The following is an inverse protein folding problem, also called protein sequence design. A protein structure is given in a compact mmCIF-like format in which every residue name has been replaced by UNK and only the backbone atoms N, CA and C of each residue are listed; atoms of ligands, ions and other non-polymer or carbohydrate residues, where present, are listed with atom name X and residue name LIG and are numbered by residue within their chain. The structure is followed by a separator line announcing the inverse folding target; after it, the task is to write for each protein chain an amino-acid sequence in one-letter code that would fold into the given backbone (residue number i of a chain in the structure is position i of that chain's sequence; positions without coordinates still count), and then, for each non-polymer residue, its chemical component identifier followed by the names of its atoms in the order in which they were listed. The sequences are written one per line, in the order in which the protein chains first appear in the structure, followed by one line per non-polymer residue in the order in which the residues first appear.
data_IF_292166248439
#
_entry.id   IF_292166248439
#
_cell.length_a   1.000
_cell.length_b   1.000
_cell.length_c   1.000
_cell.angle_alpha   90.00
_cell.angle_beta   90.00
_cell.angle_gamma   90.00
#
_symmetry.space_group_name_H-M   'P 1'
#
loop_
_entity.id
_entity.type
_entity.pdbx_description
1 polymer ?
#
# COMPACT_ATOMS: atom_id res chain seq x y z
N UNK A 1 1.58 2.68 -16.50
CA UNK A 1 2.98 3.45 -16.26
C UNK A 1 2.94 3.40 -14.34
N UNK A 2 1.31 3.18 -14.31
CA UNK A 2 1.70 3.35 -12.17
C UNK A 2 2.37 2.38 -11.98
N UNK A 3 1.89 1.05 -12.53
CA UNK A 3 2.31 -0.34 -11.66
C UNK A 3 3.81 -0.71 -11.99
N UNK A 4 4.16 -0.23 -13.45
CA UNK A 4 5.38 -0.01 -13.23
C UNK A 4 6.64 0.24 -13.22
N UNK A 5 6.11 1.81 -12.51
CA UNK A 5 6.78 2.76 -11.76
C UNK A 5 6.67 2.40 -10.38
N UNK A 6 5.64 1.76 -9.48
CA UNK A 6 5.27 0.83 -8.44
C UNK A 6 6.65 0.08 -7.88
N UNK A 7 6.37 -0.76 -9.16
CA UNK A 7 7.34 -2.20 -8.95
C UNK A 7 8.81 -1.65 -8.82
N UNK A 8 9.14 -0.78 -9.92
CA UNK A 8 10.86 -0.04 -9.89
C UNK A 8 10.73 0.45 -8.29
N UNK A 9 10.04 1.46 -8.24
CA UNK A 9 10.21 2.04 -6.46
C UNK A 9 10.48 1.00 -5.35
N UNK A 10 9.40 0.00 -5.19
CA UNK A 10 9.93 -1.27 -4.27
C UNK A 10 10.88 -1.76 -4.79
N UNK A 11 11.82 -2.14 -6.35
CA UNK A 11 13.06 -2.70 -6.60
C UNK A 11 13.84 -1.65 -5.55
N UNK A 12 14.34 -0.84 -6.14
CA UNK A 12 15.00 0.47 -5.58
C UNK A 12 14.94 0.77 -4.04
N UNK A 13 14.19 0.29 -2.87
CA UNK A 13 14.11 0.37 -2.15
C UNK A 13 14.27 -0.90 -0.96
N UNK A 14 13.79 -2.11 -1.57
CA UNK A 14 13.86 -3.16 -1.01
C UNK A 14 15.13 -4.21 -1.59
N UNK A 15 15.82 -3.46 -2.39
CA UNK A 15 16.94 -4.16 -3.45
C UNK A 15 17.93 -3.69 -2.94
N UNK A 16 18.03 -2.55 -3.66
CA UNK A 16 19.19 -1.73 -3.59
C UNK A 16 19.35 -0.64 -3.16
N UNK A 17 18.47 -0.82 -1.71
CA UNK A 17 18.58 0.36 -0.71
C UNK A 17 18.65 1.53 -1.44
N UNK A 18 18.35 2.21 -1.93
CA UNK A 18 18.59 3.16 -3.05
C UNK A 18 16.83 3.98 -2.40
N UNK A 19 16.15 4.86 -1.41
CA UNK A 19 15.21 5.27 -0.38
C UNK A 19 15.28 6.66 -1.19
N UNK A 20 15.92 7.21 -1.94
CA UNK A 20 16.00 7.75 -2.99
C UNK A 20 15.69 8.02 -4.01
N UNK A 21 15.81 7.00 -4.67
CA UNK A 21 15.79 7.03 -5.65
C UNK A 21 14.19 5.87 -5.97
N UNK A 22 13.49 5.46 -4.91
CA UNK A 22 12.39 4.81 -4.90
C UNK A 22 11.31 5.66 -4.74
N UNK A 23 11.67 6.64 -4.11
CA UNK A 23 10.50 8.22 -4.10
C UNK A 23 10.31 8.80 -5.46
N UNK A 24 11.45 8.87 -5.80
CA UNK A 24 11.19 9.55 -7.12
C UNK A 24 10.11 8.69 -8.43
N UNK A 25 10.70 7.49 -8.31
CA UNK A 25 9.07 6.24 -9.03
C UNK A 25 8.28 6.06 -8.08
N UNK A 26 8.11 6.68 -6.83
CA UNK A 26 6.94 6.58 -6.10
C UNK A 26 5.83 7.72 -6.63
N UNK A 27 6.39 8.99 -6.29
CA UNK A 27 6.33 10.27 -7.51
C UNK A 27 5.38 10.11 -8.58
N UNK A 28 6.39 9.72 -9.51
CA UNK A 28 5.59 9.17 -11.21
C UNK A 28 4.51 8.03 -10.76
N UNK A 29 4.73 7.26 -10.00
CA UNK A 29 3.61 6.26 -9.90
C UNK A 29 2.31 6.90 -9.81
N UNK A 30 2.49 7.61 -8.63
CA UNK A 30 1.25 8.53 -7.87
C UNK A 30 0.52 9.51 -9.17
N UNK A 31 1.61 10.04 -9.58
CA UNK A 31 0.90 11.29 -10.97
C UNK A 31 0.62 10.18 -12.22
N UNK A 32 0.85 9.11 -12.68
CA UNK A 32 0.17 8.43 -13.33
C UNK A 32 -1.08 7.85 -12.90
N UNK A 33 -1.01 7.49 -11.77
CA UNK A 33 -2.67 7.31 -11.47
C UNK A 33 -3.30 8.43 -11.28
N UNK A 34 -3.01 9.47 -10.96
CA UNK A 34 -4.17 10.73 -11.16
C UNK A 34 -4.17 11.57 -12.54
N UNK A 35 -3.43 11.00 -13.11
CA UNK A 35 -3.59 11.26 -15.16
C UNK A 35 -5.11 9.78 -15.32
N UNK A 36 -5.05 8.88 -14.66
CA UNK A 36 -5.92 7.89 -15.11
C UNK A 36 -6.90 8.33 -14.38
N UNK A 37 -7.11 8.60 -13.24
CA UNK A 37 -8.47 9.32 -12.38
C UNK A 37 -8.87 10.23 -13.16
N UNK A 38 -7.74 11.42 -14.09
CA UNK A 38 -8.48 12.61 -14.45
C UNK A 38 -9.27 12.21 -16.00
N UNK A 39 -8.85 11.08 -16.85
CA UNK A 39 -9.48 10.45 -17.95
C UNK A 39 -10.60 9.30 -17.00
N UNK A 40 -10.52 8.86 -16.68
CA UNK A 40 -11.52 7.84 -15.87
C UNK A 40 -12.01 7.69 -14.36
N UNK A 41 -12.83 8.89 -13.57
CA UNK A 41 -12.40 8.94 -12.35
C UNK A 41 -13.06 7.60 -11.75
N UNK A 42 -13.50 6.49 -12.16
CA UNK A 42 -14.35 5.70 -11.31
C UNK A 42 -13.45 4.36 -11.95
N UNK A 43 -12.03 4.44 -12.34
CA UNK A 43 -10.86 3.29 -11.97
C UNK A 43 -10.26 3.27 -10.67
N UNK A 44 -11.19 2.89 -10.23
CA UNK A 44 -10.25 3.06 -8.06
C UNK A 44 -9.20 2.34 -8.14
N UNK A 45 -8.66 1.58 -8.92
CA UNK A 45 -7.69 0.71 -9.01
C UNK A 45 -6.65 1.54 -8.95
N UNK A 46 -6.66 2.67 -9.46
CA UNK A 46 -5.54 3.82 -9.68
C UNK A 46 -5.40 4.74 -8.82
N UNK A 47 -5.96 4.79 -7.59
CA UNK A 47 -6.02 5.15 -6.14
C UNK A 47 -4.78 4.53 -5.64
N UNK A 48 -4.39 3.16 -6.19
CA UNK A 48 -3.26 2.01 -5.29
C UNK A 48 -2.35 3.01 -5.29
N UNK A 49 -0.96 3.46 -6.16
CA UNK A 49 -0.20 4.52 -5.90
C UNK A 49 -0.24 5.14 -4.88
N UNK A 50 -1.32 6.35 -5.01
CA UNK A 50 -1.37 7.67 -3.97
C UNK A 50 -1.82 6.89 -2.91
N UNK A 51 -2.33 5.57 -2.64
CA UNK A 51 -2.68 5.36 -1.17
C UNK A 51 -1.35 4.50 -0.29
N UNK A 52 -0.56 3.91 -1.17
CA UNK A 52 0.86 3.41 -1.04
C UNK A 52 1.74 4.67 -0.73
N UNK A 53 1.70 5.63 -1.43
CA UNK A 53 2.85 6.55 -1.23
C UNK A 53 2.48 7.61 0.03
N UNK A 54 1.09 7.78 -0.04
CA UNK A 54 0.59 8.72 1.57
C UNK A 54 1.01 7.71 2.68
N UNK A 55 0.54 6.71 2.82
CA UNK A 55 0.45 6.01 3.83
C UNK A 55 2.31 5.35 4.49
N UNK A 56 2.96 5.21 3.69
CA UNK A 56 4.35 4.82 3.33
C UNK A 56 5.17 6.53 4.05
N UNK A 57 5.01 7.55 3.18
CA UNK A 57 5.57 8.83 3.87
C UNK A 57 4.99 9.01 5.45
N UNK A 58 3.56 8.73 5.60
CA UNK A 58 3.07 9.23 6.73
C UNK A 58 3.63 8.43 7.98
N UNK A 59 3.81 7.44 7.77
CA UNK A 59 4.42 6.14 8.64
C UNK A 59 5.58 6.42 9.02
N UNK A 60 6.46 7.68 8.26
CA UNK A 60 8.08 7.36 8.61
C UNK A 60 8.03 8.29 9.77
N UNK A 61 9.30 8.22 10.47
CA UNK A 61 9.69 9.04 11.34
C UNK A 61 9.51 10.63 11.34
N UNK A 62 8.86 11.05 12.53
CA UNK A 62 8.67 12.96 12.12
C UNK A 62 10.05 13.62 11.22
N UNK A 63 11.19 13.27 11.77
CA UNK A 63 12.66 14.00 10.92
C UNK A 63 12.95 13.66 10.04
N UNK A 64 12.50 12.21 9.36
CA UNK A 64 12.76 11.95 7.77
C UNK A 64 11.30 12.54 7.11
N UNK A 65 10.25 12.29 7.92
CA UNK A 65 8.83 13.06 7.01
C UNK A 65 8.98 14.21 6.57
N UNK A 66 9.97 15.06 7.70
CA UNK A 66 10.07 16.22 7.27
C UNK A 66 10.74 16.76 5.73
N UNK A 67 11.95 15.93 5.77
CA UNK A 67 12.99 15.88 4.78
C UNK A 67 12.10 15.33 3.64
N UNK A 68 11.47 14.71 3.65
CA UNK A 68 10.63 14.24 2.13
C UNK A 68 9.63 15.66 1.79
N UNK A 69 9.02 15.47 2.73
CA UNK A 69 8.51 17.09 2.60
C UNK A 69 9.06 18.41 1.91
N UNK A 70 10.27 18.63 2.58
CA UNK A 70 10.89 19.64 1.86
C UNK A 70 11.19 19.92 0.03
N UNK A 71 11.50 18.15 -0.02
CA UNK A 71 11.30 17.59 -1.66
C UNK A 71 10.26 17.82 -2.50
N UNK A 72 9.15 18.30 -1.88
CA UNK A 72 7.91 18.47 -2.37
C UNK A 72 6.86 16.82 -2.41
N UNK A 73 7.13 15.91 -1.59
CA UNK A 73 6.40 14.83 -1.22
C UNK A 73 5.78 14.72 -0.02
N UNK A 74 4.84 15.01 0.34
CA UNK A 74 3.80 15.07 1.13
C UNK A 74 3.41 13.53 1.43
N UNK A 75 2.38 13.34 2.96
CA UNK A 75 1.65 11.76 2.79
C UNK A 75 1.42 11.82 4.00
N UNK A 76 0.27 11.55 4.24
CA UNK A 76 -0.77 11.24 5.37
C UNK A 76 -1.04 9.75 5.56
N UNK A 77 -0.88 9.20 6.95
CA UNK A 77 -0.81 7.57 7.17
C UNK A 77 -2.85 7.44 7.03
N UNK A 78 -3.14 8.03 7.60
CA UNK A 78 -4.87 7.92 7.53
C UNK A 78 -5.32 8.44 6.55
N UNK A 79 -5.08 9.38 5.85
CA UNK A 79 -5.03 9.56 4.44
C UNK A 79 -5.19 8.27 3.31
N UNK A 80 -3.21 7.83 3.46
CA UNK A 80 -3.38 6.46 2.60
C UNK A 80 -4.33 5.56 3.26
N UNK A 81 -4.29 5.15 4.24
CA UNK A 81 -5.38 3.64 4.47
C UNK A 81 -6.56 4.28 3.80
N UNK A 82 -7.02 5.47 3.97
CA UNK A 82 -8.69 5.34 3.30
C UNK A 82 -8.26 5.20 2.01
N UNK A 83 -7.72 5.78 1.21
CA UNK A 83 -7.19 5.68 -0.24
C UNK A 83 -7.22 4.02 -0.32
N UNK A 84 -6.49 3.19 0.39
CA UNK A 84 -6.01 1.39 0.35
C UNK A 84 -7.89 1.03 0.33
N UNK A 85 -8.37 1.64 1.62
CA UNK A 85 -9.65 0.87 1.78
C UNK A 85 -10.60 0.69 0.57
N UNK A 86 -10.81 2.25 -0.34
CA UNK A 86 -11.36 2.23 -1.69
C UNK A 86 -10.94 1.53 -2.84
N UNK A 87 -9.23 1.27 -2.79
CA UNK A 87 -9.12 0.49 -3.81
C UNK A 87 -9.82 -1.24 -3.20
N UNK A 88 -9.66 -1.35 -1.52
CA UNK A 88 -10.27 -2.78 -1.32
C UNK A 88 -11.51 -3.03 -1.75
N UNK A 89 -12.40 -1.75 -1.52
CA UNK A 89 -13.96 -1.84 -1.74
C UNK A 89 -14.27 -2.00 -3.11
N UNK A 90 -13.56 -1.11 -3.87
CA UNK A 90 -14.41 -0.69 -5.38
C UNK A 90 -13.73 -1.10 -6.26
N UNK A 91 -11.88 -1.24 -5.98
CA UNK A 91 -11.00 -1.67 -6.95
C UNK A 91 -11.16 -3.29 -8.18
N UNK A 92 -11.06 -3.36 -9.15
CA UNK A 92 -11.18 -4.60 -9.56
C UNK A 92 -10.10 -5.22 -9.55
N UNK A 93 -8.76 -5.07 -9.74
CA UNK A 93 -7.74 -5.71 -10.10
C UNK A 93 -7.20 -6.02 -8.99
N UNK A 94 -7.06 -4.67 -8.28
CA UNK A 94 -5.69 -4.08 -7.32
C UNK A 94 -6.65 -4.68 -5.80
N UNK A 95 -8.25 -4.70 -5.62
CA UNK A 95 -9.32 -4.96 -4.47
C UNK A 95 -7.95 -5.81 -3.46
N UNK A 96 -7.39 -7.39 -4.09
CA UNK A 96 -6.75 -7.95 -3.16
C UNK A 96 -5.50 -7.79 -2.94
N UNK A 97 -4.73 -7.03 -3.53
CA UNK A 97 -3.43 -6.25 -3.27
C UNK A 97 -3.51 -5.15 -2.12
N UNK A 98 -4.64 -4.04 -2.33
CA UNK A 98 -4.83 -3.43 -1.29
C UNK A 98 -5.24 -3.78 0.01
N UNK A 99 -5.95 -4.87 -0.10
CA UNK A 99 -6.37 -5.83 1.46
C UNK A 99 -5.22 -6.68 2.36
N UNK A 100 -4.15 -7.08 1.03
CA UNK A 100 -2.35 -7.17 1.63
C UNK A 100 -2.56 -5.90 2.46
N UNK A 101 -1.90 -4.82 2.21
CA UNK A 101 -1.15 -3.78 2.21
C UNK A 101 -2.07 -2.99 3.49
N UNK A 102 -3.50 -3.04 3.81
CA UNK A 102 -4.36 -2.87 4.80
C UNK A 102 -3.80 -3.90 5.69
N UNK A 103 -3.48 -5.28 5.71
CA UNK A 103 -3.42 -6.34 6.75
C UNK A 103 -1.99 -6.05 7.10
N UNK A 104 -1.29 -5.54 6.45
CA UNK A 104 0.08 -5.39 7.22
C UNK A 104 0.06 -4.15 8.22
N UNK A 105 -0.64 -3.15 7.70
CA UNK A 105 -1.15 -1.56 8.04
C UNK A 105 -1.34 -2.44 10.16
N UNK A 106 -2.49 -2.67 8.64
CA UNK A 106 -3.30 -3.34 10.80
C UNK A 106 -2.51 -3.90 11.68
N UNK A 107 -1.42 -4.87 11.19
CA UNK A 107 -0.53 -5.73 12.25
C UNK A 107 0.42 -4.74 12.60
N UNK A 108 1.39 -3.62 11.97
CA UNK A 108 1.94 -2.55 12.59
C UNK A 108 1.10 -1.72 13.68
N UNK A 109 -0.27 -1.43 13.62
CA UNK A 109 -0.91 -0.66 14.10
C UNK A 109 -1.44 -1.52 15.22
N UNK A 110 -1.19 -2.65 15.65
CA UNK A 110 -1.67 -3.74 16.87
C UNK A 110 -2.66 -4.09 16.52
N UNK A 111 -3.39 -3.92 15.60
CA UNK A 111 -4.88 -4.40 15.29
C UNK A 111 -4.65 -5.41 14.31
N UNK A 112 -4.32 -7.31 15.50
CA UNK A 112 -4.54 -8.36 14.72
C UNK A 112 -5.58 -8.61 14.49
N UNK A 113 -6.87 -8.65 15.29
CA UNK A 113 -8.01 -8.66 14.92
C UNK A 113 -8.56 -8.10 13.12
N UNK A 114 -8.32 -7.14 12.61
CA UNK A 114 -8.91 -6.97 11.79
C UNK A 114 -7.18 -7.13 10.78
N UNK A 115 -6.16 -7.52 11.16
CA UNK A 115 -5.20 -7.98 9.88
C UNK A 115 -5.98 -9.58 9.49
N UNK A 116 -6.58 -9.91 10.96
CA UNK A 116 -6.78 -11.56 10.32
C UNK A 116 -7.79 -11.51 9.63
N UNK A 117 -8.63 -10.93 10.17
CA UNK A 117 -10.27 -10.93 9.22
C UNK A 117 -10.01 -11.01 7.68
N UNK A 118 -8.93 -9.33 6.91
CA UNK A 118 -8.45 -9.47 5.79
C UNK A 118 -7.44 -10.66 5.25
N UNK A 119 -6.94 -10.98 5.79
CA UNK A 119 -6.16 -11.93 5.60
C UNK A 119 -7.32 -13.34 5.39
N UNK A 120 -7.90 -13.21 6.18
CA UNK A 120 -9.42 -15.45 6.61
C UNK A 120 -9.81 -14.92 4.83
N UNK A 121 -9.85 -13.40 4.24
CA UNK A 121 -10.95 -12.92 3.16
C UNK A 121 -10.05 -13.63 2.30
N UNK A 122 -8.52 -12.96 2.42
CA UNK A 122 -8.05 -13.35 1.10
C UNK A 122 -7.23 -15.05 0.89
N UNK A 123 -7.47 -15.65 2.26
CA UNK A 123 -7.12 -16.78 2.19
C UNK A 123 -8.33 -17.45 1.19
N UNK A 124 -9.75 -17.20 1.76
CA UNK A 124 -10.80 -17.96 0.88
C UNK A 124 -10.94 -17.34 -0.50
N UNK A 125 -10.38 -16.07 -0.66
CA UNK A 125 -10.17 -15.31 -2.39
C UNK A 125 -9.32 -16.65 -3.24
N UNK A 126 -8.40 -17.19 -2.10
CA UNK A 126 -7.11 -17.33 -3.10
C UNK A 126 -6.52 -19.19 -2.01
N UNK A 127 -7.45 -19.76 -2.29
CA UNK A 127 -7.08 -21.09 -1.59
C UNK A 127 -5.73 -21.93 -1.67
N UNK A 128 -5.83 -21.45 -2.86
CA UNK A 128 -4.15 -22.54 -3.71
C UNK A 128 -2.79 -21.24 -2.65
N UNK A 129 -3.15 -20.39 -2.13
CA UNK A 129 -1.66 -19.63 -1.89
C UNK A 129 -1.61 -19.69 -0.01
N UNK A 130 -0.88 -20.64 0.31
CA UNK A 130 -0.51 -21.21 1.80
C UNK A 130 -0.20 -20.09 2.34
N UNK A 131 0.39 -18.87 1.68
CA UNK A 131 0.68 -18.33 2.64
C UNK A 131 0.06 -17.20 3.41
N UNK A 132 -1.49 -16.94 3.07
CA UNK A 132 -2.25 -16.77 3.88
C UNK A 132 -2.87 -17.11 5.25
N UNK A 133 -2.90 -18.87 5.01
CA UNK A 133 -2.94 -19.63 6.05
C UNK A 133 -1.93 -19.13 6.58
N UNK A 134 -0.49 -19.69 6.65
CA UNK A 134 0.43 -19.42 7.40
C UNK A 134 0.56 -17.97 8.13
N UNK A 135 0.34 -16.95 7.71
CA UNK A 135 0.48 -15.13 8.21
C UNK A 135 -0.84 -15.51 9.50
N UNK A 136 -1.90 -15.88 9.10
CA UNK A 136 -3.24 -16.31 10.04
C UNK A 136 -2.19 -17.12 11.53
N UNK A 137 -1.94 -18.21 11.37
CA UNK A 137 -1.63 -18.57 12.10
C UNK A 137 -0.71 -18.09 13.08
N UNK A 138 0.65 -17.63 12.03
CA UNK A 138 1.53 -16.68 12.70
C UNK A 138 1.23 -15.42 13.89
N UNK A 139 -0.27 -14.86 13.21
CA UNK A 139 -1.00 -13.94 14.04
C UNK A 139 -1.65 -14.33 15.29
N UNK A 140 -1.67 -15.51 15.11
CA UNK A 140 -2.84 -16.30 16.32
C UNK A 140 -1.86 -17.09 17.14
N UNK A 141 -1.11 -17.19 16.59
CA UNK A 141 0.40 -17.58 17.96
C UNK A 141 1.06 -16.45 18.72
N UNK A 142 0.94 -15.26 18.45
CA UNK A 142 2.18 -14.04 18.67
C UNK A 142 1.04 -13.58 20.26
N UNK A 143 0.13 -14.45 21.21
CA UNK A 143 -0.24 -13.92 22.27
C UNK A 143 0.95 -13.33 22.95
#
# INVERSE_FOLDING_TARGET
MTLTNGLQADYAALIEKRNVASLRYTKQATGWGEQTLSADPDCYDAHIAGGISKYLIGSMAAPVRWLVRLGGISGDKQEGVKELKLVADRGHYLAPFANILLAIAYVRDHDKPHARELLASLRDQFPANPLFAQEIARLDSSR
#
